data_IF_702789388229
#
_entry.id   IF_702789388229
#
_cell.length_a   1.000
_cell.length_b   1.000
_cell.length_c   1.000
_cell.angle_alpha   90.00
_cell.angle_beta   90.00
_cell.angle_gamma   90.00
#
_symmetry.space_group_name_H-M   'P 1'
#
loop_
_entity.id
_entity.type
_entity.pdbx_description
1 polymer ?
#
# COMPACT_ATOMS: atom_id res chain seq x y z
N UNK A 1 -45.31 38.53 49.73
CA UNK A 1 -43.85 37.65 49.72
C UNK A 1 -44.07 36.80 48.52
N UNK A 2 -43.81 37.48 46.98
CA UNK A 2 -43.23 36.48 46.36
C UNK A 2 -41.88 35.61 46.83
N UNK A 3 -42.13 34.30 46.56
CA UNK A 3 -41.16 33.45 45.88
C UNK A 3 -41.04 32.75 44.61
N UNK A 4 -40.01 33.18 43.82
CA UNK A 4 -39.94 32.39 42.70
C UNK A 4 -40.23 31.40 42.36
N UNK A 5 -40.56 31.29 40.52
CA UNK A 5 -41.16 30.78 39.90
C UNK A 5 -39.53 30.20 39.25
N UNK A 6 -38.81 29.08 39.42
CA UNK A 6 -37.56 28.49 38.61
C UNK A 6 -37.92 27.15 38.27
N UNK A 7 -38.06 26.94 36.69
CA UNK A 7 -37.11 26.30 36.00
C UNK A 7 -38.05 25.03 35.60
N UNK A 8 -39.03 24.35 34.69
CA UNK A 8 -39.43 23.07 34.03
C UNK A 8 -38.45 22.80 32.93
N UNK A 9 -37.62 22.84 32.72
CA UNK A 9 -36.64 22.41 31.59
C UNK A 9 -35.91 20.95 31.63
N UNK A 10 -36.27 20.11 32.54
CA UNK A 10 -36.06 18.66 31.92
C UNK A 10 -37.50 17.28 31.99
N UNK A 11 -37.94 18.25 31.03
CA UNK A 11 -39.01 16.89 30.23
C UNK A 11 -38.17 16.30 29.30
N UNK A 12 -37.52 15.21 29.17
CA UNK A 12 -37.15 14.34 28.29
C UNK A 12 -38.35 13.71 27.28
N UNK A 13 -38.85 14.79 26.48
CA UNK A 13 -39.78 14.81 25.68
C UNK A 13 -39.29 13.81 24.65
N UNK A 14 -39.74 12.59 24.36
CA UNK A 14 -39.46 11.56 23.53
C UNK A 14 -40.03 12.00 22.32
N UNK A 15 -39.34 13.18 21.54
CA UNK A 15 -39.84 13.63 20.46
C UNK A 15 -38.45 12.95 19.43
N UNK A 16 -39.77 11.58 18.93
CA UNK A 16 -39.14 10.95 17.40
C UNK A 16 -38.65 12.16 16.73
N UNK A 17 -37.61 12.29 16.32
CA UNK A 17 -36.92 13.29 15.43
C UNK A 17 -37.72 13.21 13.90
N UNK A 18 -38.36 12.36 13.86
CA UNK A 18 -39.11 12.50 12.50
C UNK A 18 -40.51 12.98 12.46
N UNK A 19 -40.89 13.61 11.37
CA UNK A 19 -42.69 13.80 11.14
C UNK A 19 -43.57 12.74 10.95
N UNK A 20 -44.56 12.53 11.05
CA UNK A 20 -45.84 11.34 10.17
C UNK A 20 -45.77 10.80 9.02
N UNK A 21 -44.76 11.89 8.26
CA UNK A 21 -44.20 12.25 6.79
C UNK A 21 -42.72 10.88 6.78
N UNK A 22 -42.13 10.59 7.88
CA UNK A 22 -40.93 9.92 7.76
C UNK A 22 -40.00 11.11 7.17
N UNK A 23 -39.67 12.46 7.45
CA UNK A 23 -39.17 13.37 7.23
C UNK A 23 -38.39 14.18 8.61
N UNK A 24 -37.21 14.32 8.42
CA UNK A 24 -36.48 14.73 9.61
C UNK A 24 -37.02 16.37 10.08
N UNK A 25 -37.63 16.04 11.39
CA UNK A 25 -38.16 17.94 11.66
C UNK A 25 -36.88 19.25 12.04
N UNK A 26 -37.50 20.24 11.25
CA UNK A 26 -36.59 21.27 11.21
C UNK A 26 -35.77 21.37 12.75
N UNK A 27 -36.77 21.57 13.95
CA UNK A 27 -36.29 21.54 15.14
C UNK A 27 -35.40 20.05 15.67
N UNK A 28 -34.75 19.25 14.76
CA UNK A 28 -34.28 18.19 15.11
C UNK A 28 -33.09 18.24 16.06
N UNK A 29 -32.52 18.26 17.04
CA UNK A 29 -30.73 18.43 17.18
C UNK A 29 -29.91 16.94 17.24
N UNK A 30 -29.30 16.89 17.45
CA UNK A 30 -28.51 15.48 17.63
C UNK A 30 -28.78 15.43 18.96
N UNK A 31 -28.50 14.26 19.69
CA UNK A 31 -28.18 13.84 20.84
C UNK A 31 -27.33 14.17 21.65
N UNK A 32 -25.96 14.83 21.05
CA UNK A 32 -24.90 15.28 21.42
C UNK A 32 -24.33 16.01 20.13
N UNK A 33 -23.52 16.87 21.15
CA UNK A 33 -22.60 17.68 20.17
C UNK A 33 -21.51 17.38 19.98
N UNK A 34 -20.78 16.63 20.81
CA UNK A 34 -19.50 15.77 20.45
C UNK A 34 -19.56 14.73 19.24
N UNK A 35 -18.96 15.14 18.37
CA UNK A 35 -18.70 14.84 16.88
C UNK A 35 -17.98 12.96 17.14
N UNK A 36 -17.40 13.05 17.85
CA UNK A 36 -16.66 11.67 18.17
C UNK A 36 -17.59 10.50 18.49
N UNK A 37 -18.25 10.95 19.50
CA UNK A 37 -19.54 10.20 20.26
C UNK A 37 -20.44 9.99 18.74
N UNK A 38 -20.95 11.03 18.46
CA UNK A 38 -22.07 10.44 17.01
C UNK A 38 -21.19 9.64 16.26
N UNK A 39 -20.07 9.67 15.84
CA UNK A 39 -19.25 8.91 14.67
C UNK A 39 -19.10 7.20 15.74
N UNK A 40 -18.93 7.32 16.87
CA UNK A 40 -18.66 5.84 17.94
C UNK A 40 -20.37 5.42 17.51
N UNK A 41 -21.14 6.07 17.93
CA UNK A 41 -22.54 5.40 17.64
C UNK A 41 -23.18 4.83 16.93
N UNK A 42 -22.74 5.35 15.61
CA UNK A 42 -23.08 5.38 14.11
C UNK A 42 -23.74 3.65 14.24
N UNK A 43 -24.79 3.34 13.72
CA UNK A 43 -25.15 1.92 13.83
C UNK A 43 -24.30 0.86 12.86
N UNK A 44 -23.90 1.70 11.76
CA UNK A 44 -22.86 1.18 10.95
C UNK A 44 -21.49 0.78 11.45
N UNK A 45 -20.94 1.50 12.34
CA UNK A 45 -20.11 1.15 13.21
C UNK A 45 -20.14 0.10 13.81
N UNK A 46 -21.31 0.17 15.40
CA UNK A 46 -21.57 -0.29 15.68
C UNK A 46 -21.71 -2.04 15.19
N UNK A 47 -22.46 -2.47 14.01
CA UNK A 47 -22.84 -3.43 13.22
C UNK A 47 -21.11 -4.23 13.00
N UNK A 48 -20.30 -3.39 12.61
CA UNK A 48 -18.86 -3.67 12.50
C UNK A 48 -17.62 -4.00 13.14
N UNK A 49 -18.30 -3.25 14.23
CA UNK A 49 -17.48 -4.01 15.41
C UNK A 49 -18.05 -5.28 15.86
N UNK A 50 -19.35 -5.34 16.13
CA UNK A 50 -20.00 -6.57 16.32
C UNK A 50 -19.53 -7.73 15.41
N UNK A 51 -18.89 -7.80 14.46
CA UNK A 51 -18.80 -8.64 13.01
C UNK A 51 -19.98 -9.13 12.78
N UNK A 52 -21.41 -8.42 12.84
CA UNK A 52 -22.33 -9.15 11.99
C UNK A 52 -22.56 -9.08 10.53
N UNK A 53 -21.88 -9.92 9.93
CA UNK A 53 -22.10 -10.44 8.21
C UNK A 53 -23.81 -9.81 8.16
N UNK A 54 -24.74 -10.75 8.06
CA UNK A 54 -25.70 -11.10 8.18
C UNK A 54 -26.43 -9.38 7.90
N UNK A 55 -26.10 -8.68 8.91
CA UNK A 55 -27.07 -7.23 8.89
C UNK A 55 -26.43 -6.62 8.08
N UNK A 56 -24.71 -6.12 8.06
CA UNK A 56 -24.03 -5.93 6.86
C UNK A 56 -24.53 -6.00 5.24
N UNK A 57 -25.07 -7.93 5.38
CA UNK A 57 -25.25 -7.63 4.04
C UNK A 57 -26.82 -7.27 3.12
N UNK A 58 -27.22 -6.89 4.24
CA UNK A 58 -28.82 -6.88 4.62
C UNK A 58 -29.19 -5.96 2.72
N UNK A 59 -30.18 -6.01 2.08
CA UNK A 59 -30.11 -5.12 0.96
C UNK A 59 -30.67 -3.50 1.39
N UNK A 60 -31.02 -3.32 2.43
CA UNK A 60 -31.07 -2.00 3.14
C UNK A 60 -29.66 -1.29 3.41
N UNK A 61 -29.01 -2.29 4.17
CA UNK A 61 -27.85 -1.32 4.78
C UNK A 61 -26.52 -1.09 3.52
N UNK A 62 -26.83 -2.25 2.41
CA UNK A 62 -26.00 -2.01 1.32
C UNK A 62 -26.51 -0.83 0.11
N UNK A 63 -27.55 -0.68 -0.02
CA UNK A 63 -28.26 0.30 -0.65
C UNK A 63 -28.12 1.94 0.19
N UNK A 64 -28.12 1.91 1.68
CA UNK A 64 -27.46 3.24 2.22
C UNK A 64 -26.06 3.55 1.85
N UNK A 65 -25.51 2.09 1.96
CA UNK A 65 -23.86 2.45 2.03
C UNK A 65 -23.66 3.00 0.71
N UNK A 66 -23.88 2.25 -0.50
CA UNK A 66 -23.64 2.52 -2.10
C UNK A 66 -24.71 4.13 -2.15
N UNK A 67 -25.78 4.62 -2.05
CA UNK A 67 -26.18 5.75 -2.01
C UNK A 67 -25.21 6.65 -0.99
N UNK A 68 -24.83 6.51 -0.01
CA UNK A 68 -23.63 7.60 0.84
C UNK A 68 -22.48 8.09 -0.16
N UNK A 69 -21.88 7.12 -0.35
CA UNK A 69 -20.66 6.74 -1.68
C UNK A 69 -21.31 7.20 -2.78
N UNK A 70 -22.15 7.22 -3.16
CA UNK A 70 -22.29 7.72 -5.13
C UNK A 70 -23.02 9.11 -4.10
N UNK A 71 -23.63 9.93 -3.32
CA UNK A 71 -24.14 11.01 -3.41
C UNK A 71 -22.59 12.15 -3.38
N UNK A 72 -21.23 11.33 -2.41
CA UNK A 72 -20.53 12.85 -1.70
C UNK A 72 -18.76 11.86 -1.42
N UNK A 73 -19.25 10.70 -1.08
CA UNK A 73 -17.82 9.87 -1.19
C UNK A 73 -17.14 10.01 -2.29
N UNK A 74 -17.52 9.12 -3.18
CA UNK A 74 -17.17 8.86 -4.64
C UNK A 74 -16.50 9.96 -5.26
N UNK A 75 -16.98 11.35 -5.39
CA UNK A 75 -16.34 12.55 -5.78
C UNK A 75 -14.75 13.09 -4.75
N UNK A 76 -14.62 13.15 -3.58
CA UNK A 76 -13.81 13.57 -2.59
C UNK A 76 -13.01 12.39 -2.79
N UNK A 77 -12.60 10.98 -3.14
CA UNK A 77 -12.08 9.93 -2.90
C UNK A 77 -11.31 10.06 -4.50
N UNK A 78 -12.04 10.36 -5.37
CA UNK A 78 -11.48 10.18 -6.32
C UNK A 78 -10.69 11.26 -7.05
N UNK A 79 -11.05 12.22 -6.33
CA UNK A 79 -10.63 14.02 -6.74
C UNK A 79 -8.40 13.58 -5.83
N UNK A 80 -9.12 13.09 -4.74
CA UNK A 80 -7.98 12.89 -4.25
C UNK A 80 -6.88 11.75 -4.71
N UNK A 81 -7.56 10.85 -5.07
CA UNK A 81 -6.50 9.77 -5.85
C UNK A 81 -5.72 10.65 -7.11
N UNK A 82 -6.61 11.19 -7.53
CA UNK A 82 -6.46 12.18 -9.50
C UNK A 82 -5.20 12.93 -9.20
N UNK A 83 -5.56 13.82 -7.86
CA UNK A 83 -4.03 14.35 -7.48
C UNK A 83 -3.02 14.09 -7.22
N UNK A 84 -3.11 13.07 -6.05
CA UNK A 84 -1.77 11.75 -6.15
C UNK A 84 -1.19 11.21 -7.12
N UNK A 85 -2.08 10.43 -7.74
CA UNK A 85 -1.22 9.89 -9.30
C UNK A 85 -0.94 11.13 -10.52
N UNK A 86 -1.29 12.25 -10.32
CA UNK A 86 -0.86 12.94 -11.13
C UNK A 86 0.51 13.56 -10.41
N UNK A 87 0.80 13.79 -8.75
CA UNK A 87 1.74 14.15 -8.14
C UNK A 87 2.80 12.96 -8.55
N UNK A 88 2.47 11.99 -8.57
CA UNK A 88 3.38 10.51 -8.81
C UNK A 88 4.25 10.39 -10.08
N UNK A 89 2.87 11.10 -11.29
CA UNK A 89 3.36 10.48 -12.50
C UNK A 89 4.89 12.15 -12.70
N UNK A 90 4.36 12.98 -12.40
CA UNK A 90 5.41 14.00 -12.06
C UNK A 90 6.32 13.76 -11.72
N UNK A 91 6.29 13.57 -9.97
CA UNK A 91 7.76 13.12 -9.12
C UNK A 91 8.30 11.99 -10.70
N UNK A 92 7.87 10.61 -10.70
CA UNK A 92 8.52 9.68 -11.66
C UNK A 92 9.41 10.81 -12.91
N UNK A 93 8.54 11.33 -13.85
CA UNK A 93 9.25 12.20 -14.65
C UNK A 93 9.78 12.50 -14.86
N UNK A 94 10.33 13.69 -13.51
CA UNK A 94 11.30 14.31 -12.69
C UNK A 94 12.37 13.81 -12.79
N UNK A 95 12.21 12.57 -12.25
CA UNK A 95 13.48 11.54 -11.69
C UNK A 95 14.29 11.20 -12.76
N UNK A 96 13.24 11.05 -14.27
CA UNK A 96 13.62 10.51 -15.41
C UNK A 96 14.34 11.23 -16.05
N UNK A 97 13.85 12.64 -16.06
CA UNK A 97 14.65 13.45 -16.56
C UNK A 97 15.98 13.88 -16.08
N UNK A 98 16.06 13.69 -15.22
CA UNK A 98 17.26 13.75 -13.78
C UNK A 98 18.24 12.46 -14.22
N UNK A 99 18.80 12.41 -15.60
CA UNK A 99 19.78 10.94 -15.26
C UNK A 99 21.07 11.60 -14.20
N UNK A 100 21.47 9.82 -13.42
CA UNK A 100 22.50 9.88 -12.89
C UNK A 100 23.93 11.11 -13.50
N UNK A 101 24.67 12.16 -12.36
CA UNK A 101 25.77 12.38 -13.44
C UNK A 101 26.94 10.90 -14.11
N UNK A 102 26.43 11.12 -15.21
CA UNK A 102 27.44 10.34 -15.61
C UNK A 102 28.83 10.98 -16.00
N UNK A 103 29.87 10.83 -15.38
CA UNK A 103 30.93 11.59 -14.99
C UNK A 103 31.72 11.97 -16.51
N UNK A 104 31.17 11.51 -17.83
CA UNK A 104 31.83 11.63 -19.31
C UNK A 104 31.10 12.19 -20.43
N UNK A 105 29.92 12.77 -19.57
CA UNK A 105 28.78 13.63 -20.98
C UNK A 105 28.38 14.60 -20.94
N UNK A 106 29.37 15.70 -20.31
CA UNK A 106 28.84 16.90 -19.98
C UNK A 106 29.64 18.32 -20.42
N UNK A 107 29.15 18.03 -22.16
CA UNK A 107 29.71 19.16 -22.63
C UNK A 107 29.44 19.20 -23.91
N UNK A 108 28.05 19.02 -24.39
CA UNK A 108 27.49 19.18 -25.86
C UNK A 108 25.89 19.32 -25.93
N UNK A 109 25.06 19.24 -24.76
CA UNK A 109 23.89 19.88 -24.79
C UNK A 109 23.37 20.95 -24.26
N UNK A 110 23.66 22.09 -24.53
CA UNK A 110 23.29 23.36 -23.59
C UNK A 110 22.66 24.31 -24.10
N UNK A 111 21.87 23.78 -25.79
CA UNK A 111 20.67 24.53 -26.17
C UNK A 111 19.48 23.97 -25.21
N UNK A 112 18.99 22.81 -25.70
CA UNK A 112 17.93 22.22 -25.22
C UNK A 112 17.78 22.12 -23.63
N UNK A 113 18.69 22.67 -22.97
CA UNK A 113 18.59 22.24 -21.32
C UNK A 113 17.51 23.36 -20.56
N UNK A 114 17.78 24.96 -21.03
CA UNK A 114 16.91 25.99 -20.69
C UNK A 114 15.42 25.87 -20.50
N UNK A 115 14.73 25.57 -21.81
CA UNK A 115 13.74 25.70 -21.94
C UNK A 115 13.01 24.49 -21.45
N UNK A 116 13.57 23.18 -21.07
CA UNK A 116 13.26 21.93 -20.06
C UNK A 116 13.45 22.42 -18.93
N UNK A 117 14.43 22.85 -18.55
CA UNK A 117 14.78 23.63 -17.04
C UNK A 117 13.43 24.67 -16.61
N UNK A 118 12.81 25.72 -17.26
CA UNK A 118 12.06 26.22 -16.78
C UNK A 118 10.73 25.92 -16.76
N UNK A 119 10.09 24.55 -17.19
CA UNK A 119 8.96 23.49 -17.18
C UNK A 119 9.20 22.55 -16.03
N UNK A 120 10.58 22.39 -15.61
CA UNK A 120 11.06 21.63 -14.35
C UNK A 120 11.06 22.94 -13.44
N UNK A 121 11.17 24.25 -13.43
CA UNK A 121 10.88 24.67 -12.32
C UNK A 121 9.72 25.45 -12.30
N UNK A 122 8.50 25.43 -12.87
CA UNK A 122 7.14 25.46 -12.97
C UNK A 122 6.75 24.53 -12.02
N UNK A 123 7.12 23.36 -12.50
CA UNK A 123 6.76 21.76 -11.87
C UNK A 123 7.03 21.71 -10.70
N UNK A 124 8.30 22.25 -10.01
CA UNK A 124 9.20 22.26 -8.78
C UNK A 124 8.33 22.77 -8.08
N UNK A 125 8.35 24.22 -8.29
CA UNK A 125 6.65 25.34 -7.72
C UNK A 125 5.45 24.27 -7.16
N UNK A 126 5.40 23.57 -8.08
CA UNK A 126 3.87 22.56 -7.64
C UNK A 126 3.97 21.88 -6.61
N UNK A 127 5.24 20.98 -6.79
CA UNK A 127 5.59 20.09 -5.94
C UNK A 127 5.73 20.58 -4.42
N UNK A 128 6.55 21.82 -4.38
CA UNK A 128 6.62 22.45 -3.16
C UNK A 128 5.55 22.98 -2.64
N UNK A 129 4.46 23.36 -2.95
CA UNK A 129 3.36 23.57 -2.57
C UNK A 129 2.83 22.68 -2.35
N UNK A 130 2.75 21.55 -2.61
CA UNK A 130 2.22 19.93 -1.91
C UNK A 130 2.96 19.36 -0.97
N UNK A 131 4.32 19.34 -0.90
CA UNK A 131 5.05 18.78 -0.25
C UNK A 131 5.92 19.58 0.79
N UNK A 132 5.14 20.95 1.41
CA UNK A 132 5.89 21.30 2.39
C UNK A 132 6.55 21.38 3.88
N UNK A 133 5.75 19.75 3.99
CA UNK A 133 6.38 19.05 5.25
C UNK A 133 7.64 18.19 5.03
N UNK A 134 8.15 17.77 3.81
CA UNK A 134 9.29 16.94 4.00
C UNK A 134 10.03 17.10 2.79
N UNK A 135 10.08 18.63 3.09
CA UNK A 135 11.47 19.35 2.22
C UNK A 135 12.16 19.81 3.53
N UNK A 136 11.61 19.78 4.91
CA UNK A 136 12.79 20.05 5.95
C UNK A 136 13.50 18.83 6.33
N UNK A 137 13.42 17.40 5.94
CA UNK A 137 13.92 16.48 6.54
C UNK A 137 15.03 15.82 4.82
N UNK A 138 14.59 16.46 3.79
CA UNK A 138 15.54 16.50 2.28
C UNK A 138 16.28 18.00 2.37
N UNK A 139 15.89 18.57 3.06
CA UNK A 139 17.09 20.01 3.14
C UNK A 139 18.03 19.84 3.70
N UNK A 140 17.98 19.24 5.01
CA UNK A 140 19.11 18.53 6.21
C UNK A 140 19.94 17.35 5.44
N UNK A 141 19.10 16.55 4.90
CA UNK A 141 19.79 15.47 3.60
C UNK A 141 20.64 15.81 2.80
N UNK A 142 20.25 17.07 2.11
CA UNK A 142 20.75 16.97 0.70
C UNK A 142 22.17 18.06 1.11
N UNK A 143 22.55 18.70 2.19
CA UNK A 143 24.39 19.43 2.01
C UNK A 143 25.35 18.40 2.33
N UNK A 144 25.05 17.04 2.51
CA UNK A 144 26.27 16.47 3.08
C UNK A 144 26.37 15.23 1.85
N UNK A 145 26.12 14.32 1.41
CA UNK A 145 26.08 13.24 0.72
C UNK A 145 25.38 13.54 -0.62
N UNK A 146 26.22 13.63 -1.54
CA UNK A 146 26.06 13.60 -3.24
C UNK A 146 25.53 12.46 -3.57
N UNK A 147 26.62 11.34 -3.61
CA UNK A 147 26.33 9.95 -3.78
C UNK A 147 24.72 9.28 -3.55
N UNK A 148 24.66 9.80 -1.95
CA UNK A 148 23.40 8.90 -1.66
C UNK A 148 21.81 9.44 -1.22
N UNK A 149 21.99 10.53 -2.17
CA UNK A 149 20.53 11.43 -2.93
C UNK A 149 19.77 10.59 -4.07
N UNK A 150 20.59 10.01 -4.89
CA UNK A 150 19.86 9.04 -5.71
C UNK A 150 19.21 7.64 -5.09
N UNK A 151 19.93 7.07 -4.26
CA UNK A 151 19.60 6.14 -2.94
C UNK A 151 18.73 6.39 -2.53
N UNK A 152 18.72 7.52 -1.86
CA UNK A 152 17.32 7.78 -1.38
C UNK A 152 16.03 8.30 -2.22
N UNK A 153 16.57 8.98 -3.40
CA UNK A 153 15.43 9.25 -4.20
C UNK A 153 14.54 8.19 -4.73
N UNK A 154 15.49 6.81 -4.94
CA UNK A 154 15.00 5.34 -5.47
C UNK A 154 13.75 4.96 -4.47
N UNK A 155 14.48 4.88 -3.24
CA UNK A 155 13.54 4.37 -2.41
C UNK A 155 12.37 5.23 -2.02
N UNK A 156 12.81 6.51 -2.10
CA UNK A 156 11.36 7.88 -2.09
C UNK A 156 10.61 7.53 -3.27
N UNK A 157 10.74 7.53 -4.01
CA UNK A 157 10.11 6.60 -5.35
C UNK A 157 9.21 5.15 -5.47
N UNK A 158 10.16 4.35 -4.92
CA UNK A 158 9.15 3.23 -4.78
C UNK A 158 8.23 3.30 -3.52
N UNK A 159 8.35 3.43 -2.45
CA UNK A 159 7.51 4.00 -1.37
C UNK A 159 6.42 5.17 -1.43
N UNK A 160 6.38 5.76 -2.65
CA UNK A 160 5.22 6.41 -3.27
C UNK A 160 4.42 5.58 -4.44
N UNK A 161 5.09 4.88 -4.86
CA UNK A 161 4.23 4.16 -5.75
C UNK A 161 3.39 3.07 -4.60
N UNK A 162 4.33 2.29 -3.97
CA UNK A 162 3.67 1.25 -3.02
C UNK A 162 2.75 2.02 -2.25
N UNK A 163 2.80 3.44 -1.73
CA UNK A 163 1.55 4.22 -1.50
C UNK A 163 0.16 4.80 -2.26
N UNK A 164 0.54 4.22 -3.44
CA UNK A 164 -0.46 5.05 -4.58
C UNK A 164 -1.57 3.34 -4.20
N UNK A 165 -0.59 1.76 -3.84
CA UNK A 165 -1.02 0.87 -3.79
C UNK A 165 -2.01 1.12 -2.47
N UNK A 166 -1.95 1.25 -1.71
CA UNK A 166 -2.84 2.05 -0.23
C UNK A 166 -3.53 2.82 -0.39
N UNK A 167 -3.89 3.75 -1.28
CA UNK A 167 -4.70 4.36 -1.87
C UNK A 167 -5.83 3.79 -2.79
N UNK A 168 -5.11 2.63 -3.39
CA UNK A 168 -6.47 2.24 -4.43
C UNK A 168 -7.33 1.19 -3.48
N UNK A 169 -6.62 0.47 -2.16
CA UNK A 169 -6.99 -0.68 -1.27
C UNK A 169 -8.41 0.11 -0.91
N UNK A 170 -9.19 1.27 -1.30
CA UNK A 170 -10.21 1.61 -0.80
C UNK A 170 -11.13 1.60 -1.51
N UNK A 171 -11.11 1.16 -2.96
CA UNK A 171 -11.60 1.09 -4.08
C UNK A 171 -12.72 -0.67 -3.93
N UNK A 172 -14.19 -0.10 -3.98
CA UNK A 172 -14.57 -1.67 -3.68
C UNK A 172 -14.43 -3.09 -4.78
N UNK A 173 -13.65 -1.94 -6.15
CA UNK A 173 -12.89 -3.09 -6.82
C UNK A 173 -11.54 -3.92 -6.44
N UNK A 174 -10.72 -3.23 -6.72
CA UNK A 174 -9.71 -3.79 -5.99
C UNK A 174 -9.04 -3.63 -4.99
N UNK A 175 -9.69 -3.05 -4.40
CA UNK A 175 -9.77 -3.17 -2.46
C UNK A 175 -9.01 -4.87 -2.22
N UNK A 176 -10.24 -5.54 -2.77
CA UNK A 176 -9.98 -7.19 -1.99
C UNK A 176 -8.56 -7.26 -2.33
N UNK A 177 -8.46 -7.43 -3.37
CA UNK A 177 -6.91 -8.03 -4.65
C UNK A 177 -5.89 -7.44 -3.84
N UNK A 178 -6.07 -6.42 -3.43
CA UNK A 178 -4.87 -6.05 -2.18
C UNK A 178 -4.61 -6.28 -1.07
N UNK A 179 -5.54 -6.11 -0.49
CA UNK A 179 -6.13 -6.77 1.11
C UNK A 179 -5.88 -8.36 1.35
N UNK A 180 -6.32 -8.94 0.04
CA UNK A 180 -5.41 -10.59 -0.38
C UNK A 180 -3.93 -10.84 -0.70
N UNK A 181 -3.37 -9.72 -1.37
CA UNK A 181 -2.39 -9.73 -1.63
C UNK A 181 -1.40 -9.44 -0.83
N UNK A 182 -1.30 -8.41 0.42
CA UNK A 182 -0.91 -8.08 1.76
C UNK A 182 -0.80 -9.19 2.91
N UNK A 183 -1.89 -10.04 3.08
CA UNK A 183 -2.35 -11.01 3.82
C UNK A 183 -1.49 -12.79 3.22
N UNK A 184 -1.36 -12.22 1.76
CA UNK A 184 -0.46 -13.43 1.33
C UNK A 184 1.14 -13.14 1.25
N UNK A 185 1.51 -12.00 0.88
CA UNK A 185 2.84 -11.71 1.33
C UNK A 185 3.02 -12.06 3.07
N UNK A 186 2.53 -11.95 3.94
CA UNK A 186 2.54 -11.79 5.18
C UNK A 186 2.85 -13.49 5.94
N UNK A 187 2.06 -14.14 5.15
CA UNK A 187 2.20 -15.70 5.19
C UNK A 187 3.12 -16.71 4.30
N UNK A 188 3.40 -15.79 3.02
CA UNK A 188 4.64 -15.84 2.34
C UNK A 188 6.24 -15.82 3.20
N UNK A 189 6.69 -14.15 3.89
CA UNK A 189 7.05 -14.00 4.83
C UNK A 189 7.53 -14.85 6.39
N UNK A 190 6.32 -15.15 6.64
CA UNK A 190 6.07 -16.18 7.81
C UNK A 190 6.91 -17.66 7.25
N UNK A 191 6.71 -18.36 5.87
CA UNK A 191 7.66 -19.20 5.76
C UNK A 191 9.05 -19.12 5.31
N UNK A 192 9.16 -18.29 4.64
CA UNK A 192 10.89 -17.80 4.88
C UNK A 192 11.49 -18.08 5.82
N UNK A 193 11.30 -17.28 6.84
CA UNK A 193 12.12 -17.80 8.18
C UNK A 193 12.61 -19.37 7.87
N UNK A 194 12.09 -20.18 7.43
CA UNK A 194 12.42 -21.74 7.63
C UNK A 194 13.03 -21.91 6.54
N UNK A 195 12.97 -21.87 5.47
CA UNK A 195 13.67 -21.53 4.00
C UNK A 195 15.06 -21.01 4.00
N UNK A 196 14.67 -20.01 5.13
CA UNK A 196 15.94 -19.07 5.57
C UNK A 196 17.28 -20.03 5.98
N UNK A 197 16.94 -20.76 6.44
CA UNK A 197 18.15 -21.59 7.41
C UNK A 197 18.46 -22.51 6.11
N UNK A 198 17.58 -22.96 4.97
CA UNK A 198 18.64 -23.58 4.37
C UNK A 198 19.43 -23.04 3.70
N UNK A 199 19.26 -22.05 2.99
CA UNK A 199 19.55 -20.88 2.15
C UNK A 199 20.94 -20.43 2.95
N UNK A 200 20.94 -20.03 3.90
CA UNK A 200 22.70 -20.52 4.90
C UNK A 200 23.27 -21.09 4.91
N UNK A 201 22.85 -22.24 4.76
CA UNK A 201 23.11 -23.95 5.35
C UNK A 201 24.06 -23.83 3.63
N UNK A 202 22.36 -23.88 2.43
CA UNK A 202 23.43 -24.09 1.13
C UNK A 202 24.91 -22.98 0.41
N UNK A 203 24.64 -21.85 0.99
CA UNK A 203 25.13 -20.84 0.77
C UNK A 203 26.77 -21.28 1.25
N UNK A 204 26.56 -21.78 2.65
CA UNK A 204 28.32 -21.74 3.27
C UNK A 204 28.49 -23.17 2.72
N UNK A 205 27.84 -23.78 2.02
CA UNK A 205 28.39 -24.79 1.33
C UNK A 205 29.00 -24.93 0.43
N UNK A 206 28.02 -23.93 -0.60
CA UNK A 206 28.63 -23.56 -1.90
C UNK A 206 30.07 -22.77 -1.93
N UNK A 207 30.13 -21.72 -0.44
CA UNK A 207 31.24 -20.66 -0.63
C UNK A 207 32.49 -21.70 -0.12
N UNK A 208 32.22 -22.23 0.53
CA UNK A 208 33.27 -23.18 0.75
C UNK A 208 34.16 -24.33 -0.74
N UNK A 209 32.93 -25.14 -1.29
CA UNK A 209 33.65 -25.65 -1.93
C UNK A 209 34.04 -25.31 -3.81
N UNK A 210 32.90 -23.80 -3.55
CA UNK A 210 33.15 -23.39 -4.61
C UNK A 210 33.46 -22.29 -4.99
N UNK A 211 34.78 -21.40 -3.85
CA UNK A 211 35.35 -20.22 -3.56
C UNK A 211 36.42 -20.20 -4.76
N UNK A 212 36.53 -20.81 -5.62
CA UNK A 212 37.59 -20.15 -6.67
C UNK A 212 36.93 -19.49 -7.82
N UNK A 213 35.21 -19.47 -7.93
CA UNK A 213 34.18 -18.90 -8.59
C UNK A 213 33.91 -17.66 -8.40
N UNK A 214 33.78 -16.62 -9.32
CA UNK A 214 33.75 -15.51 -8.40
C UNK A 214 32.54 -15.19 -7.94
N UNK A 215 31.38 -15.89 -8.34
CA UNK A 215 30.05 -15.52 -7.93
C UNK A 215 29.94 -16.03 -6.60
N UNK A 216 30.86 -17.18 -5.69
CA UNK A 216 31.40 -17.58 -4.81
C UNK A 216 32.24 -16.94 -3.89
N UNK A 217 33.44 -16.21 -4.37
CA UNK A 217 34.63 -15.57 -3.74
C UNK A 217 34.08 -14.81 -2.23
N UNK A 218 32.74 -14.23 -1.98
CA UNK A 218 32.81 -13.62 -0.73
C UNK A 218 31.59 -13.96 -0.59
N UNK A 219 31.48 -14.27 1.04
CA UNK A 219 29.86 -15.07 1.77
C UNK A 219 29.40 -13.94 1.66
N UNK A 220 28.61 -12.60 1.29
CA UNK A 220 27.78 -12.29 0.51
C UNK A 220 27.31 -12.47 -0.79
N UNK A 221 28.32 -12.74 -2.06
CA UNK A 221 27.87 -13.06 -2.96
C UNK A 221 27.42 -14.61 -3.38
N UNK A 222 27.93 -15.71 -2.44
CA UNK A 222 27.50 -16.78 -2.46
C UNK A 222 25.47 -16.69 -1.34
N UNK A 223 25.50 -15.67 -0.45
CA UNK A 223 24.27 -16.18 0.12
C UNK A 223 23.53 -15.64 -1.36
N UNK A 224 23.81 -14.50 -2.20
CA UNK A 224 23.23 -13.91 -2.95
C UNK A 224 22.82 -14.84 -4.45
N UNK A 225 23.76 -15.65 -4.62
CA UNK A 225 23.65 -16.41 -5.97
C UNK A 225 22.85 -17.84 -5.46
N UNK A 226 23.09 -17.98 -3.85
CA UNK A 226 22.45 -19.55 -3.68
C UNK A 226 20.58 -18.51 -3.39
N UNK A 227 20.42 -17.43 -3.21
CA UNK A 227 19.07 -16.89 -3.51
C UNK A 227 18.55 -16.97 -4.78
N UNK A 228 19.24 -16.72 -5.74
CA UNK A 228 18.66 -16.80 -7.03
C UNK A 228 18.64 -17.86 -7.59
N UNK A 229 19.48 -18.56 -7.30
CA UNK A 229 18.93 -20.32 -7.37
C UNK A 229 17.74 -20.92 -6.79
N UNK A 230 17.71 -20.55 -5.64
CA UNK A 230 16.56 -20.79 -5.08
C UNK A 230 15.09 -20.52 -5.56
N UNK A 231 14.98 -19.16 -6.45
CA UNK A 231 14.08 -18.76 -7.54
C UNK A 231 13.91 -19.79 -8.84
N UNK A 232 15.11 -20.40 -8.98
CA UNK A 232 15.10 -21.36 -9.78
C UNK A 232 15.92 -21.25 -11.27
N UNK A 233 16.94 -20.65 -10.89
CA UNK A 233 18.03 -19.86 -11.93
C UNK A 233 19.11 -20.63 -11.38
N UNK A 234 19.07 -21.75 -11.77
CA UNK A 234 20.31 -22.51 -11.89
C UNK A 234 21.21 -22.84 -13.42
N UNK A 235 22.19 -22.04 -13.17
CA UNK A 235 23.07 -21.78 -14.52
C UNK A 235 24.32 -23.15 -13.71
N UNK A 236 24.24 -24.34 -14.80
CA UNK A 236 25.18 -25.53 -14.21
C UNK A 236 26.64 -25.38 -14.85
N UNK A 237 25.84 -24.61 -16.30
CA UNK A 237 27.52 -24.61 -17.36
C UNK A 237 28.24 -23.37 -16.81
N UNK A 238 28.31 -22.00 -16.64
CA UNK A 238 28.92 -21.74 -15.91
C UNK A 238 29.70 -21.59 -14.94
N UNK A 239 28.74 -22.33 -13.80
CA UNK A 239 29.34 -23.21 -11.93
C UNK A 239 29.91 -23.56 -12.45
N UNK A 240 30.66 -24.72 -13.41
CA UNK A 240 31.37 -25.89 -13.38
C UNK A 240 32.35 -26.13 -14.75
N UNK A 241 32.07 -25.40 -15.99
CA UNK A 241 32.90 -25.48 -17.19
C UNK A 241 33.20 -24.04 -17.54
N UNK A 242 34.26 -23.69 -17.32
CA UNK A 242 35.16 -22.72 -17.70
C UNK A 242 34.98 -22.40 -19.20
N UNK A 243 34.64 -20.92 -19.64
CA UNK A 243 34.48 -20.91 -20.98
C UNK A 243 35.62 -20.20 -21.46
N UNK A 244 36.81 -20.29 -21.07
CA UNK A 244 37.92 -20.09 -21.79
C UNK A 244 38.80 -21.89 -21.62
N UNK A 245 38.67 -22.07 -22.61
CA UNK A 245 39.71 -23.10 -23.23
C UNK A 245 41.00 -23.94 -22.32
N UNK A 246 41.23 -22.88 -21.16
CA UNK A 246 42.48 -23.38 -20.40
C UNK A 246 42.05 -24.94 -19.45
N UNK A 247 42.62 -26.01 -20.27
CA UNK A 247 42.83 -27.44 -19.47
C UNK A 247 41.49 -27.98 -18.36
N UNK A 248 40.17 -28.28 -18.79
CA UNK A 248 39.91 -29.42 -17.95
C UNK A 248 40.30 -29.67 -16.43
N UNK A 249 39.52 -28.20 -15.57
CA UNK A 249 39.58 -28.57 -14.37
C UNK A 249 38.27 -29.49 -14.05
N UNK A 250 38.31 -30.49 -13.79
CA UNK A 250 37.17 -31.74 -14.15
C UNK A 250 36.49 -30.87 -12.60
N UNK A 251 34.64 -31.19 -12.74
CA UNK A 251 34.00 -29.91 -11.53
C UNK A 251 34.19 -31.11 -10.09
N UNK A 252 34.56 -30.52 -9.03
CA UNK A 252 34.83 -31.68 -7.97
C UNK A 252 33.06 -32.30 -7.73
N UNK A 253 33.67 -33.93 -8.02
CA UNK A 253 32.04 -34.85 -8.14
C UNK A 253 31.43 -34.38 -6.71
N UNK A 254 31.99 -33.84 -5.57
CA UNK A 254 31.28 -33.71 -4.39
C UNK A 254 30.15 -32.55 -4.66
N UNK A 255 30.37 -31.73 -5.46
CA UNK A 255 30.01 -30.28 -5.31
C UNK A 255 28.65 -30.41 -6.45
N UNK A 256 29.15 -31.29 -7.44
CA UNK A 256 27.85 -31.79 -8.52
C UNK A 256 27.03 -32.25 -7.50
N UNK A 257 27.09 -33.08 -5.90
CA UNK A 257 26.18 -34.04 -5.81
C UNK A 257 25.21 -33.08 -4.91
N UNK A 258 26.05 -31.84 -4.43
CA UNK A 258 26.05 -30.66 -3.44
C UNK A 258 24.80 -30.00 -4.45
N UNK A 259 25.02 -29.99 -5.21
CA UNK A 259 23.99 -29.13 -6.30
C UNK A 259 22.75 -29.91 -6.51
N UNK A 260 22.82 -31.01 -6.97
CA UNK A 260 21.89 -31.91 -7.12
C UNK A 260 21.00 -32.01 -6.33
N UNK A 261 21.46 -32.12 -4.65
CA UNK A 261 20.55 -32.36 -3.54
C UNK A 261 19.85 -30.90 -3.47
N UNK A 262 20.74 -29.78 -4.01
CA UNK A 262 19.47 -28.48 -3.71
C UNK A 262 18.78 -28.37 -4.64
N UNK A 263 18.84 -28.89 -5.82
CA UNK A 263 17.81 -28.69 -7.03
C UNK A 263 16.63 -29.57 -6.38
N UNK A 264 16.80 -30.74 -5.58
CA UNK A 264 15.95 -31.51 -4.96
C UNK A 264 15.04 -30.88 -4.08
N UNK A 265 15.72 -30.19 -3.22
CA UNK A 265 15.48 -30.02 -1.76
C UNK A 265 14.66 -28.56 -1.64
N UNK A 266 15.73 -27.95 -2.74
CA UNK A 266 15.05 -25.89 -2.86
C UNK A 266 14.53 -25.60 -3.79
N UNK A 267 14.39 -26.53 -5.39
CA UNK A 267 13.86 -26.15 -6.22
C UNK A 267 12.50 -26.63 -5.91
N UNK A 268 12.81 -27.82 -6.36
CA UNK A 268 11.43 -29.23 -6.28
C UNK A 268 10.77 -29.14 -4.84
N UNK A 269 11.18 -29.82 -4.34
CA UNK A 269 10.30 -29.68 -2.39
C UNK A 269 10.02 -28.17 -2.54
N UNK A 270 10.69 -27.62 -1.40
CA UNK A 270 10.23 -26.28 -1.23
C UNK A 270 9.61 -25.34 -2.13
N UNK A 271 10.23 -25.08 -2.88
CA UNK A 271 9.00 -24.32 -4.28
C UNK A 271 7.31 -24.69 -4.20
N UNK A 272 7.29 -26.12 -4.34
CA UNK A 272 5.80 -26.92 -4.53
C UNK A 272 5.33 -26.47 -3.11
N UNK A 273 6.01 -26.29 -2.08
CA UNK A 273 5.23 -26.91 -0.50
C UNK A 273 5.02 -24.78 -0.42
N UNK A 274 6.32 -24.01 -0.89
CA UNK A 274 5.59 -22.74 -0.86
C UNK A 274 4.15 -22.17 -1.46
N UNK A 275 3.90 -22.61 -2.98
CA UNK A 275 2.66 -23.09 -3.82
C UNK A 275 1.78 -23.39 -2.73
N UNK A 276 2.15 -24.22 -2.54
CA UNK A 276 1.03 -25.29 -2.01
C UNK A 276 0.26 -24.58 -0.59
N UNK A 277 1.07 -23.63 0.43
CA UNK A 277 0.49 -23.39 1.56
C UNK A 277 0.16 -22.10 0.74
N UNK A 278 0.76 -21.04 0.14
CA UNK A 278 0.05 -20.20 -0.25
C UNK A 278 -1.28 -20.17 -1.20
N UNK A 279 -1.37 -21.41 -1.67
CA UNK A 279 -2.76 -21.99 -2.73
C UNK A 279 -4.25 -22.01 -1.33
N UNK A 280 -3.39 -22.82 -0.33
CA UNK A 280 -4.41 -23.08 1.26
C UNK A 280 -4.85 -21.77 1.71
N UNK A 281 -3.78 -21.03 2.15
CA UNK A 281 -4.26 -20.20 2.45
C UNK A 281 -5.10 -18.73 1.83
N UNK A 282 -5.10 -18.86 0.57
CA UNK A 282 -5.81 -18.13 -0.37
C UNK A 282 -7.35 -17.98 -0.44
N UNK A 283 -7.73 -19.29 -0.28
CA UNK A 283 -9.07 -19.30 0.17
C UNK A 283 -9.91 -19.27 1.31
N UNK A 284 -9.22 -19.50 2.75
CA UNK A 284 -9.47 -18.97 4.04
C UNK A 284 -8.99 -17.21 4.34
N UNK A 285 -8.31 -16.80 3.37
CA UNK A 285 -8.33 -15.66 3.00
C UNK A 285 -9.55 -14.47 2.23
N UNK A 286 -9.98 -15.09 1.62
CA UNK A 286 -11.13 -14.86 0.70
C UNK A 286 -12.39 -14.57 1.09
N UNK A 287 -12.29 -15.53 2.17
CA UNK A 287 -13.88 -15.61 2.63
C UNK A 287 -13.87 -14.26 4.20
N UNK A 288 -12.41 -14.11 4.46
CA UNK A 288 -12.20 -13.01 5.75
C UNK A 288 -12.13 -11.73 5.00
N UNK A 289 -11.77 -11.90 3.66
CA UNK A 289 -11.68 -10.19 2.43
C UNK A 289 -12.87 -9.74 2.57
N UNK A 290 -14.17 -10.63 1.83
CA UNK A 290 -15.62 -10.44 1.92
C UNK A 290 -15.90 -9.49 3.05
N UNK A 291 -15.50 -9.94 4.83
CA UNK A 291 -15.96 -9.08 5.48
C UNK A 291 -14.98 -7.83 5.66
N UNK A 292 -13.71 -7.83 5.61
CA UNK A 292 -13.33 -6.42 5.53
C UNK A 292 -13.45 -5.58 4.32
N UNK A 293 -14.11 -6.05 3.11
CA UNK A 293 -14.45 -5.14 1.66
C UNK A 293 -15.74 -4.36 2.94
N UNK A 294 -16.73 -4.62 3.04
CA UNK A 294 -17.84 -4.49 3.93
C UNK A 294 -17.28 -3.50 4.97
N UNK A 295 -16.37 -3.70 5.48
CA UNK A 295 -16.45 -2.67 7.00
C UNK A 295 -15.13 -1.71 6.38
N UNK A 296 -14.23 -1.72 5.48
CA UNK A 296 -13.73 -0.55 4.78
C UNK A 296 -14.77 0.05 4.20
N UNK A 297 -15.44 -0.32 3.73
CA UNK A 297 -16.72 0.33 2.69
C UNK A 297 -17.70 1.36 3.49
N UNK A 298 -17.84 0.94 4.80
CA UNK A 298 -18.37 1.30 6.00
C UNK A 298 -17.78 2.60 6.59
N UNK A 299 -16.34 2.24 7.30
CA UNK A 299 -15.33 3.27 7.48
C UNK A 299 -14.86 4.25 6.54
N UNK A 300 -15.05 3.83 5.76
CA UNK A 300 -14.41 5.26 4.35
C UNK A 300 -15.84 6.24 3.74
N UNK A 301 -17.36 5.74 4.14
CA UNK A 301 -18.43 6.15 3.86
C UNK A 301 -18.43 7.35 5.33
N UNK A 302 -17.91 6.61 6.72
CA UNK A 302 -17.90 7.37 8.04
C UNK A 302 -17.19 8.55 8.45
N UNK A 303 -15.65 7.77 7.78
CA UNK A 303 -14.39 8.99 7.85
C UNK A 303 -14.61 10.35 7.32
N UNK A 304 -15.26 10.40 6.34
CA UNK A 304 -15.94 11.84 6.11
C UNK A 304 -16.59 12.60 7.05
N UNK A 305 -16.31 13.48 7.97
CA UNK A 305 -17.50 13.93 9.08
C UNK A 305 -17.89 14.98 7.75
N UNK A 306 -17.57 15.84 6.93
CA UNK A 306 -17.81 16.49 5.97
C UNK A 306 -18.72 16.19 5.16
N UNK A 307 -19.02 14.74 4.56
CA UNK A 307 -20.05 14.08 4.35
C UNK A 307 -21.70 13.95 4.67
N UNK A 308 -21.77 14.18 6.27
CA UNK A 308 -22.62 14.64 7.10
C UNK A 308 -23.45 16.43 6.73
N UNK A 309 -22.42 16.78 6.27
CA UNK A 309 -22.66 18.92 6.44
C UNK A 309 -22.70 18.70 4.67
N UNK A 310 -21.94 17.97 3.83
CA UNK A 310 -22.63 18.43 2.31
C UNK A 310 -24.12 17.23 1.86
N UNK A 311 -24.72 16.20 3.19
CA UNK A 311 -25.52 15.46 2.40
C UNK A 311 -26.93 16.44 3.22
N UNK A 312 -26.26 16.94 4.56
CA UNK A 312 -27.72 18.06 5.03
C UNK A 312 -27.42 19.45 3.82
N UNK A 313 -26.15 20.04 3.07
CA UNK A 313 -25.84 20.84 2.72
C UNK A 313 -26.79 20.93 0.96
N UNK A 314 -26.56 19.54 0.83
CA UNK A 314 -27.26 19.11 -0.51
C UNK A 314 -28.43 19.13 -0.67
N UNK A 315 -29.09 18.59 0.55
CA UNK A 315 -30.73 18.66 0.68
C UNK A 315 -31.26 19.43 0.87
N UNK A 316 -30.48 20.78 1.65
CA UNK A 316 -30.86 22.05 1.94
C UNK A 316 -30.79 22.70 0.59
N UNK A 317 -29.57 22.64 -0.60
CA UNK A 317 -29.94 23.12 -1.45
C UNK A 317 -31.11 22.91 -2.53
N UNK A 318 -31.13 21.28 -2.79
CA UNK A 318 -32.26 21.36 -3.19
C UNK A 318 -33.77 21.34 -2.56
N UNK A 319 -34.03 22.23 -1.68
CA UNK A 319 -34.87 22.53 -1.22
C UNK A 319 -35.06 23.61 -1.32
N UNK A 320 -34.18 24.92 -2.34
CA UNK A 320 -34.26 26.10 -1.97
C UNK A 320 -34.99 26.62 -3.74
N UNK A 321 -34.64 25.18 -4.42
CA UNK A 321 -35.01 25.09 -5.94
C UNK A 321 -36.10 24.09 -6.51
N UNK A 322 -36.87 23.63 -5.10
CA UNK A 322 -38.24 22.95 -5.45
C UNK A 322 -39.36 23.73 -4.57
#
# INVERSE_FOLDING_TARGET
>A
LEIEEKNPKFCHQNRYPYDENGKLKVDASLYTDDLDKVVANHPLKIMVECKRLSLLKNPVVAYLIRHKWNSVGRYIYYTDLGIYSLFLLLLTHYITERSMPNDNIDKYDTENVYEKRFILILFNLLIYFLTYLTDLLNFLLCYCFQDVKWIVGGFAVFIAWINLLFMIRKLPKFGIYILMFFDVVSTFLQSVVVFGLFVVAFSMLFFIWLQNREEFKTRWLSVMKTTMMMVGEVDYVTMFFDNDGSMNKQPNPWANIALFAFVIIMTILLMNLLVGLAVDDIKAVQEKAELTRIAMHVSCTEQYPGCSRITQFVALYNRKHC
#
